data_IF_833485415000
#
_entry.id   IF_833485415000
#
_cell.length_a   1.000
_cell.length_b   1.000
_cell.length_c   1.000
_cell.angle_alpha   90.00
_cell.angle_beta   90.00
_cell.angle_gamma   90.00
#
_symmetry.space_group_name_H-M   'P 1'
#
loop_
_entity.id
_entity.type
_entity.pdbx_description
1 polymer ?
#
# COMPACT_ATOMS: atom_id res chain seq x y z
N UNK A 1 -56.04 11.98 -1.57
CA UNK A 1 -55.44 12.57 -1.73
C UNK A 1 -54.27 12.69 -0.18
N UNK A 2 -54.05 12.01 -0.19
CA UNK A 2 -52.68 11.78 1.31
C UNK A 2 -51.76 12.35 1.34
N UNK A 3 -51.47 13.55 1.63
CA UNK A 3 -49.77 14.39 1.36
C UNK A 3 -48.65 13.30 2.37
N UNK A 4 -47.43 13.05 1.96
CA UNK A 4 -46.46 12.68 2.77
C UNK A 4 -46.33 13.36 3.78
N UNK A 5 -46.38 13.31 5.38
CA UNK A 5 -45.73 13.98 6.11
C UNK A 5 -43.93 14.01 6.39
N UNK A 6 -43.59 14.44 6.03
CA UNK A 6 -42.05 14.36 6.51
C UNK A 6 -41.50 14.90 7.63
N UNK A 7 -41.34 13.60 8.44
CA UNK A 7 -40.65 13.57 9.76
C UNK A 7 -39.18 14.26 9.58
N UNK A 8 -39.07 15.09 10.17
CA UNK A 8 -37.20 15.78 9.86
C UNK A 8 -37.38 15.53 11.28
N UNK A 9 -36.55 14.21 11.73
CA UNK A 9 -35.23 13.77 12.50
C UNK A 9 -34.24 14.44 12.79
N UNK A 10 -34.50 15.84 13.91
CA UNK A 10 -33.48 16.45 14.21
C UNK A 10 -32.42 15.95 14.56
N UNK A 11 -30.86 16.31 14.70
CA UNK A 11 -29.87 14.98 15.53
C UNK A 11 -29.96 16.14 17.06
N UNK A 12 -30.09 15.67 18.16
CA UNK A 12 -30.34 16.17 19.38
C UNK A 12 -28.72 15.61 19.25
N UNK A 13 -27.84 16.59 19.51
CA UNK A 13 -26.46 17.61 20.26
C UNK A 13 -26.99 17.22 21.90
N UNK A 14 -26.19 16.45 22.08
CA UNK A 14 -25.75 16.00 23.27
C UNK A 14 -24.45 16.83 23.77
N UNK A 15 -24.20 17.51 24.47
CA UNK A 15 -22.70 18.12 25.42
C UNK A 15 -23.06 17.48 26.39
N UNK A 16 -21.55 16.69 26.80
CA UNK A 16 -21.24 16.19 28.42
C UNK A 16 -19.82 16.77 28.59
N UNK A 17 -19.65 17.44 30.02
CA UNK A 17 -18.98 18.15 30.68
C UNK A 17 -18.48 17.36 31.60
N UNK A 18 -17.02 17.22 31.93
CA UNK A 18 -16.41 16.19 32.78
C UNK A 18 -15.18 17.20 33.32
N UNK A 19 -15.63 17.60 34.94
CA UNK A 19 -14.24 17.98 35.37
C UNK A 19 -13.03 17.38 35.90
N UNK A 20 -11.86 17.58 35.09
CA UNK A 20 -10.66 17.26 35.25
C UNK A 20 -9.90 17.80 36.36
N UNK A 21 -10.57 19.08 36.73
CA UNK A 21 -9.15 19.93 37.58
C UNK A 21 -8.73 19.43 39.06
N UNK A 22 -9.03 18.24 39.51
CA UNK A 22 -8.38 17.42 40.32
C UNK A 22 -7.59 16.19 39.93
N UNK A 23 -7.80 16.13 38.50
CA UNK A 23 -6.66 15.14 37.98
C UNK A 23 -5.51 15.87 37.62
N UNK A 24 -4.44 15.01 37.30
CA UNK A 24 -2.94 14.67 36.90
C UNK A 24 -2.66 15.08 35.49
N UNK A 25 -4.18 14.37 34.54
CA UNK A 25 -4.02 14.37 32.75
C UNK A 25 -5.40 14.11 32.42
N UNK A 26 -5.81 14.10 31.67
CA UNK A 26 -7.15 13.93 30.63
C UNK A 26 -6.54 12.48 29.82
N UNK A 27 -7.11 11.55 29.93
CA UNK A 27 -7.19 10.48 28.54
C UNK A 27 -8.11 10.37 27.63
N UNK A 28 -7.64 10.45 26.54
CA UNK A 28 -8.96 10.80 25.42
C UNK A 28 -9.01 9.72 24.48
N UNK A 29 -10.11 8.98 24.41
CA UNK A 29 -10.11 7.90 23.51
C UNK A 29 -10.27 8.58 22.10
N UNK A 30 -9.50 8.52 20.87
CA UNK A 30 -9.53 9.63 19.81
C UNK A 30 -9.35 8.34 18.17
N UNK A 31 -10.09 7.27 18.39
CA UNK A 31 -10.43 6.47 16.98
C UNK A 31 -9.42 5.18 17.33
N UNK A 32 -8.96 4.47 16.45
CA UNK A 32 -8.43 3.05 16.43
C UNK A 32 -6.79 3.31 16.00
N UNK A 33 -6.26 2.08 16.67
CA UNK A 33 -4.56 2.24 16.36
C UNK A 33 -4.36 0.53 16.28
N UNK A 34 -3.63 0.59 14.88
CA UNK A 34 -3.03 -1.07 14.29
C UNK A 34 -1.60 -0.84 15.07
N UNK A 35 -1.34 -1.91 15.88
CA UNK A 35 -0.15 -2.00 16.35
C UNK A 35 0.34 -3.10 15.73
N UNK A 36 2.01 -3.23 15.39
CA UNK A 36 2.97 -3.80 14.68
C UNK A 36 4.11 -3.81 15.67
N UNK A 37 5.03 -4.84 15.41
CA UNK A 37 6.10 -5.23 16.32
C UNK A 37 6.89 -5.62 14.53
N UNK A 38 6.82 -6.08 13.70
CA UNK A 38 7.61 -6.72 12.85
C UNK A 38 7.18 -6.35 11.40
N UNK A 39 8.22 -6.33 10.09
CA UNK A 39 7.40 -5.98 8.59
C UNK A 39 7.45 -7.55 8.51
N UNK A 40 6.70 -7.63 7.00
CA UNK A 40 6.28 -8.69 6.49
C UNK A 40 6.65 -8.52 4.97
N UNK A 41 6.74 -8.98 3.80
CA UNK A 41 7.68 -8.29 2.74
C UNK A 41 6.21 -9.63 1.78
N UNK A 42 5.89 -8.92 0.15
CA UNK A 42 5.45 -9.47 -0.73
C UNK A 42 6.65 -9.05 -1.91
N UNK A 43 6.78 -9.97 -2.52
CA UNK A 43 7.80 -10.28 -4.34
C UNK A 43 6.86 -10.24 -4.99
N UNK A 44 6.47 -8.95 -5.95
CA UNK A 44 5.58 -9.55 -7.13
C UNK A 44 7.39 -9.25 -8.74
N UNK A 45 6.87 -9.95 -9.38
CA UNK A 45 8.10 -10.29 -10.63
C UNK A 45 7.32 -10.17 -11.61
N UNK A 46 8.01 -9.03 -12.58
CA UNK A 46 7.94 -9.06 -14.01
C UNK A 46 8.51 -9.53 -15.21
N UNK A 47 8.63 -10.55 -16.47
CA UNK A 47 9.25 -10.93 -16.95
C UNK A 47 9.58 -10.32 -18.53
N UNK A 48 9.91 -9.00 -18.62
CA UNK A 48 9.48 -8.60 -19.68
C UNK A 48 10.27 -8.82 -21.07
N UNK A 49 11.09 -10.37 -20.97
CA UNK A 49 11.00 -10.79 -22.25
C UNK A 49 9.46 -12.11 -22.08
N UNK A 50 8.88 -11.93 -21.56
CA UNK A 50 7.37 -12.45 -22.14
C UNK A 50 6.66 -11.66 -22.85
N UNK A 51 6.56 -10.56 -22.89
CA UNK A 51 6.04 -9.46 -23.21
C UNK A 51 7.10 -9.25 -24.72
N UNK A 52 8.24 -9.69 -24.72
CA UNK A 52 8.75 -9.44 -25.94
C UNK A 52 8.60 -10.64 -26.87
N UNK A 53 8.87 -11.29 -26.17
CA UNK A 53 8.36 -13.67 -27.04
C UNK A 53 6.81 -12.97 -27.99
N UNK A 54 5.58 -12.37 -27.08
CA UNK A 54 4.74 -12.13 -27.79
C UNK A 54 4.19 -10.91 -28.38
N UNK A 55 5.04 -9.95 -28.61
CA UNK A 55 5.28 -9.04 -29.54
C UNK A 55 5.64 -9.34 -31.35
N UNK A 56 6.90 -10.50 -30.61
CA UNK A 56 7.67 -11.15 -31.87
C UNK A 56 6.42 -11.89 -32.62
N UNK A 57 5.78 -13.14 -31.51
CA UNK A 57 4.65 -13.89 -31.75
C UNK A 57 3.75 -12.89 -33.09
N UNK A 58 3.45 -12.14 -32.59
CA UNK A 58 2.12 -11.04 -33.07
C UNK A 58 2.58 -10.54 -34.28
N UNK A 59 4.26 -9.93 -34.60
CA UNK A 59 4.50 -9.37 -36.30
C UNK A 59 4.46 -10.47 -36.69
N UNK A 60 5.11 -11.51 -36.04
CA UNK A 60 4.88 -12.78 -37.39
C UNK A 60 3.71 -13.26 -37.97
N UNK A 61 2.45 -12.93 -36.82
CA UNK A 61 1.54 -13.35 -37.62
C UNK A 61 0.75 -12.09 -38.26
N UNK A 62 1.25 -10.87 -38.35
CA UNK A 62 0.77 -9.69 -38.84
C UNK A 62 1.30 -9.89 -40.50
N UNK A 63 2.09 -10.13 -40.87
CA UNK A 63 2.61 -10.34 -42.15
C UNK A 63 1.37 -11.44 -42.99
N UNK A 64 1.27 -12.72 -42.44
CA UNK A 64 0.05 -13.50 -42.68
C UNK A 64 -1.26 -13.49 -43.56
N UNK A 65 -1.49 -12.25 -42.57
CA UNK A 65 -2.35 -10.96 -43.04
C UNK A 65 -2.94 -10.83 -44.06
N UNK A 66 -4.00 -10.68 -44.57
CA UNK A 66 -4.68 -9.76 -46.19
C UNK A 66 -4.45 -8.33 -45.78
N UNK A 67 -4.49 -7.53 -46.54
CA UNK A 67 -4.11 -6.08 -46.27
C UNK A 67 -5.36 -5.45 -46.20
N UNK A 68 -5.12 -4.65 -44.61
CA UNK A 68 -6.88 -4.38 -44.32
C UNK A 68 -6.68 -3.05 -42.90
N UNK A 69 -8.00 -2.44 -42.95
CA UNK A 69 -7.62 -1.85 -41.88
C UNK A 69 -7.19 -1.90 -40.32
N UNK A 70 -7.64 -3.53 -40.58
CA UNK A 70 -7.21 -4.79 -39.29
C UNK A 70 -6.02 -4.90 -38.67
N UNK A 71 -5.50 -5.10 -39.79
CA UNK A 71 -3.63 -5.32 -40.18
C UNK A 71 -3.11 -4.33 -39.39
N UNK A 72 -3.66 -2.80 -40.05
CA UNK A 72 -2.76 -1.45 -39.70
C UNK A 72 -2.96 -1.03 -38.52
N UNK A 73 -4.33 -1.33 -38.06
CA UNK A 73 -4.42 -1.47 -36.37
C UNK A 73 -4.20 -2.22 -35.48
N UNK A 74 -3.78 -3.79 -35.91
CA UNK A 74 -2.70 -4.74 -35.23
C UNK A 74 -0.95 -3.94 -35.51
N UNK A 75 -0.50 -3.58 -36.42
CA UNK A 75 0.84 -3.14 -36.55
C UNK A 75 0.69 -2.58 -35.85
N UNK A 76 0.10 -0.72 -35.54
CA UNK A 76 0.02 0.18 -34.65
C UNK A 76 -0.18 -0.13 -32.93
N UNK A 77 -0.94 -1.31 -32.65
CA UNK A 77 -0.77 -1.68 -30.90
C UNK A 77 0.21 -2.13 -30.98
N UNK A 78 0.93 -3.47 -32.11
CA UNK A 78 2.47 -3.91 -31.89
C UNK A 78 3.50 -3.27 -31.81
N UNK A 79 3.82 -2.14 -32.54
CA UNK A 79 4.50 -0.80 -32.25
C UNK A 79 4.50 -0.31 -30.96
N UNK A 80 3.35 -0.26 -30.62
CA UNK A 80 3.20 0.95 -29.53
C UNK A 80 3.67 -0.32 -28.55
N UNK A 81 3.12 -1.23 -27.82
CA UNK A 81 3.68 -2.22 -27.31
C UNK A 81 5.46 -2.14 -27.28
N UNK A 82 6.14 -2.01 -28.45
CA UNK A 82 7.04 -2.35 -28.36
C UNK A 82 7.91 -0.83 -28.19
N UNK A 83 7.08 -0.19 -28.07
CA UNK A 83 8.01 1.32 -27.71
C UNK A 83 7.78 1.19 -26.11
N UNK A 84 6.80 0.34 -25.86
CA UNK A 84 6.52 0.17 -24.02
C UNK A 84 7.20 -0.35 -23.40
N UNK A 85 7.25 -1.37 -24.16
CA UNK A 85 8.57 -2.93 -23.58
C UNK A 85 10.36 -1.92 -23.50
N UNK A 86 10.30 -1.52 -24.63
CA UNK A 86 12.05 -0.51 -24.83
C UNK A 86 11.75 0.04 -24.04
N UNK A 87 10.74 1.27 -23.17
CA UNK A 87 10.96 2.05 -22.29
C UNK A 87 11.37 1.96 -21.03
N UNK A 88 10.79 0.39 -20.86
CA UNK A 88 10.99 -0.45 -19.19
C UNK A 88 12.70 -1.07 -19.67
N UNK A 89 13.19 -1.35 -20.55
CA UNK A 89 14.03 -1.80 -21.09
C UNK A 89 15.38 -0.83 -20.64
N UNK A 90 16.29 -1.36 -20.18
CA UNK A 90 17.71 0.01 -19.33
C UNK A 90 17.92 0.25 -20.68
N UNK A 91 17.24 2.12 -20.84
CA UNK A 91 18.12 2.74 -21.09
C UNK A 91 19.34 2.83 -20.68
N UNK A 92 20.76 2.75 -21.63
CA UNK A 92 21.91 2.91 -20.73
C UNK A 92 22.02 4.52 -20.36
N UNK A 93 21.26 5.23 -19.27
CA UNK A 93 21.70 6.36 -18.64
C UNK A 93 22.55 6.23 -17.33
N UNK A 94 23.38 6.90 -17.61
CA UNK A 94 24.61 6.73 -16.80
C UNK A 94 24.35 6.91 -15.25
N UNK A 95 24.99 5.72 -14.82
CA UNK A 95 25.25 5.64 -13.18
C UNK A 95 25.07 6.91 -12.30
N UNK A 96 24.48 7.05 -11.79
CA UNK A 96 24.44 7.33 -10.68
C UNK A 96 23.53 6.82 -9.34
N UNK A 97 25.01 6.56 -8.29
CA UNK A 97 24.91 5.89 -6.87
C UNK A 97 24.17 4.56 -6.87
N UNK A 98 24.80 4.11 -6.34
CA UNK A 98 24.93 2.44 -6.10
C UNK A 98 24.96 1.17 -6.62
N UNK A 99 26.04 0.89 -7.17
CA UNK A 99 26.95 -0.80 -7.81
C UNK A 99 26.88 -1.49 -6.60
N UNK A 100 25.95 -1.35 -4.96
CA UNK A 100 26.65 -2.20 -3.94
C UNK A 100 26.16 -3.71 -3.92
N UNK A 101 25.13 -3.84 -5.41
CA UNK A 101 24.33 -5.45 -5.55
C UNK A 101 24.99 -6.34 -6.39
N UNK A 102 26.22 -6.12 -7.25
CA UNK A 102 26.60 -6.51 -7.89
C UNK A 102 26.53 -6.48 -9.40
N UNK A 103 27.27 -6.82 -10.56
CA UNK A 103 27.17 -6.37 -11.92
C UNK A 103 25.85 -6.68 -12.65
N UNK A 104 24.62 -7.09 -11.73
CA UNK A 104 23.50 -8.08 -12.21
C UNK A 104 22.06 -7.60 -12.05
N UNK A 105 22.27 -7.28 -10.36
CA UNK A 105 21.31 -6.17 -9.77
C UNK A 105 21.29 -4.57 -9.86
N UNK A 106 20.51 -4.05 -10.82
CA UNK A 106 20.15 -2.79 -10.40
C UNK A 106 19.01 -1.72 -10.01
N UNK A 107 18.96 -1.05 -8.64
CA UNK A 107 18.31 -0.52 -8.37
C UNK A 107 17.03 0.84 -9.47
N UNK A 108 16.41 0.50 -9.49
CA UNK A 108 15.40 1.40 -10.48
C UNK A 108 14.61 1.96 -9.65
N UNK A 109 14.58 2.09 -8.33
CA UNK A 109 13.46 2.54 -7.40
C UNK A 109 14.44 2.28 -5.69
N UNK A 110 13.73 3.57 -5.11
CA UNK A 110 13.93 3.32 -3.46
C UNK A 110 15.52 3.46 -3.30
N UNK A 111 15.91 3.60 -2.20
CA UNK A 111 17.41 3.32 -2.02
C UNK A 111 17.26 2.55 -0.52
N UNK A 112 18.39 0.98 -0.77
CA UNK A 112 18.33 -0.16 0.18
C UNK A 112 18.94 0.71 1.30
N UNK A 113 18.42 -0.49 2.82
CA UNK A 113 18.58 0.06 4.13
C UNK A 113 19.87 -1.44 4.26
N UNK A 114 20.50 -1.55 4.76
CA UNK A 114 21.01 -2.45 5.27
C UNK A 114 20.82 -4.05 5.40
N UNK A 115 19.01 -3.88 6.51
CA UNK A 115 18.24 -5.12 6.43
C UNK A 115 17.73 -5.34 4.98
N UNK A 116 17.67 -4.40 4.34
CA UNK A 116 17.25 -5.04 2.63
C UNK A 116 18.33 -5.05 2.07
N UNK A 117 19.21 -5.28 2.33
CA UNK A 117 20.31 -5.93 1.35
C UNK A 117 20.83 -7.06 2.18
N UNK A 118 20.27 -7.38 3.23
CA UNK A 118 20.94 -8.99 3.51
C UNK A 118 19.78 -10.16 2.66
N UNK A 119 18.27 -9.18 2.81
CA UNK A 119 17.27 -9.96 2.33
C UNK A 119 17.25 -9.83 1.15
N UNK A 120 17.79 -8.61 -0.11
CA UNK A 120 18.25 -8.66 -1.24
C UNK A 120 18.84 -9.48 -1.84
N UNK A 121 20.06 -9.80 -0.88
CA UNK A 121 21.27 -10.97 -1.39
C UNK A 121 20.41 -12.39 -1.19
N UNK A 122 19.73 -12.42 -0.17
CA UNK A 122 18.89 -13.83 0.25
C UNK A 122 18.16 -13.94 -0.47
N UNK A 123 16.80 -13.08 -1.03
CA UNK A 123 16.10 -12.83 -2.79
C UNK A 123 17.19 -13.45 -4.16
N UNK A 124 18.48 -12.54 -4.02
CA UNK A 124 19.61 -12.51 -5.05
C UNK A 124 20.13 -14.13 -5.21
N UNK A 125 20.24 -15.00 -4.28
CA UNK A 125 20.30 -16.43 -3.97
C UNK A 125 19.33 -17.40 -4.37
N UNK A 126 18.39 -17.23 -3.68
CA UNK A 126 16.68 -17.37 -3.94
C UNK A 126 16.67 -17.47 -5.47
N UNK A 127 16.84 -16.35 -6.07
CA UNK A 127 15.82 -15.82 -7.36
C UNK A 127 17.16 -16.42 -8.37
N UNK A 128 18.88 -16.59 -7.90
CA UNK A 128 19.58 -17.45 -8.71
C UNK A 128 19.24 -18.85 -8.81
N UNK A 129 18.38 -18.94 -7.43
CA UNK A 129 18.07 -20.92 -7.57
C UNK A 129 16.95 -21.03 -8.18
N UNK A 130 15.70 -20.57 -7.73
CA UNK A 130 14.74 -20.10 -8.42
C UNK A 130 14.20 -19.82 -9.89
N UNK A 131 15.09 -19.57 -10.99
CA UNK A 131 15.46 -19.27 -12.65
C UNK A 131 15.03 -20.62 -12.64
N UNK A 132 14.99 -22.03 -12.37
CA UNK A 132 14.69 -22.92 -12.96
C UNK A 132 13.01 -23.44 -12.99
N UNK A 133 12.90 -23.23 -11.59
CA UNK A 133 11.29 -23.01 -11.03
C UNK A 133 10.33 -22.23 -11.27
N UNK A 134 10.63 -21.05 -11.88
CA UNK A 134 9.47 -19.47 -12.48
C UNK A 134 9.50 -20.16 -14.20
N UNK A 135 9.15 -21.33 -14.53
CA UNK A 135 8.29 -21.43 -15.64
C UNK A 135 6.78 -21.66 -15.17
N UNK A 136 6.24 -22.34 -14.25
CA UNK A 136 4.81 -22.12 -13.24
C UNK A 136 4.23 -21.35 -13.23
N UNK A 137 5.14 -19.82 -12.92
CA UNK A 137 4.04 -18.75 -12.27
C UNK A 137 3.88 -17.51 -13.09
N UNK A 138 3.39 -17.69 -14.26
CA UNK A 138 2.72 -16.78 -15.02
C UNK A 138 1.32 -17.18 -14.88
N UNK A 139 0.30 -17.58 -13.73
CA UNK A 139 -0.75 -18.36 -13.80
C UNK A 139 -2.19 -17.56 -14.35
N UNK A 140 -2.06 -16.11 -14.34
CA UNK A 140 -3.25 -15.22 -14.74
C UNK A 140 -2.59 -14.81 -16.59
N UNK A 141 -1.67 -14.15 -17.07
CA UNK A 141 -1.15 -14.09 -18.29
C UNK A 141 -0.93 -14.95 -18.71
N UNK A 142 -0.69 -16.37 -18.14
CA UNK A 142 -0.61 -17.97 -18.99
C UNK A 142 -1.53 -18.46 -19.19
N UNK A 143 -2.80 -18.05 -17.90
CA UNK A 143 -3.84 -18.78 -17.88
C UNK A 143 -5.01 -17.97 -19.29
N UNK A 144 -4.87 -16.78 -19.27
CA UNK A 144 -5.32 -16.05 -20.44
C UNK A 144 -4.83 -16.22 -21.63
N UNK A 145 -3.17 -15.87 -21.81
CA UNK A 145 -2.74 -16.53 -22.77
C UNK A 145 -3.67 -18.19 -23.21
N UNK A 146 -3.24 -18.81 -22.40
CA UNK A 146 -3.83 -20.36 -22.68
C UNK A 146 -5.33 -20.39 -22.94
N UNK A 147 -5.65 -19.38 -22.02
CA UNK A 147 -7.38 -19.06 -22.68
C UNK A 147 -7.46 -18.27 -24.13
N UNK A 148 -6.31 -17.74 -24.88
CA UNK A 148 -6.73 -17.01 -26.31
C UNK A 148 -5.63 -17.75 -27.13
N UNK A 149 -4.98 -19.09 -26.70
CA UNK A 149 -3.93 -19.44 -27.33
C UNK A 149 -4.42 -21.30 -26.81
N UNK A 150 -5.36 -21.30 -26.27
CA UNK A 150 -5.82 -23.04 -25.57
C UNK A 150 -6.19 -23.61 -27.25
N UNK A 151 -6.22 -22.77 -28.50
CA UNK A 151 -6.20 -23.23 -29.35
C UNK A 151 -4.94 -23.79 -29.90
N UNK A 152 -4.86 -24.83 -29.14
CA UNK A 152 -3.34 -26.22 -29.97
C UNK A 152 -4.26 -26.13 -31.30
N UNK A 153 -5.27 -25.96 -31.65
CA UNK A 153 -5.77 -26.06 -32.96
C UNK A 153 -5.31 -24.65 -33.67
N UNK A 154 -4.80 -23.55 -32.95
CA UNK A 154 -4.02 -22.49 -34.27
C UNK A 154 -2.82 -23.39 -35.23
N UNK A 155 -2.18 -23.85 -34.68
CA UNK A 155 -1.18 -24.22 -35.21
C UNK A 155 -1.29 -25.69 -36.26
N UNK A 156 -2.43 -26.09 -36.10
CA UNK A 156 -3.02 -27.11 -37.08
C UNK A 156 -3.61 -26.89 -38.15
N UNK A 157 -4.16 -25.74 -37.71
CA UNK A 157 -5.33 -24.85 -38.92
C UNK A 157 -4.77 -24.23 -40.11
N UNK A 158 -3.76 -23.27 -39.24
CA UNK A 158 -2.62 -23.03 -40.43
C UNK A 158 -2.72 -23.40 -41.68
N UNK A 159 -2.16 -25.25 -41.11
CA UNK A 159 -1.70 -26.14 -42.35
C UNK A 159 -2.28 -27.02 -43.18
N UNK A 160 -4.22 -26.72 -42.88
CA UNK A 160 -4.70 -27.40 -43.63
C UNK A 160 -6.22 -26.99 -43.69
N UNK A 161 -6.64 -26.30 -44.67
CA UNK A 161 -7.44 -25.61 -45.79
C UNK A 161 -8.80 -25.85 -45.04
N UNK A 162 -9.47 -24.65 -44.74
CA UNK A 162 -10.69 -24.23 -44.99
C UNK A 162 -11.03 -23.00 -44.60
N UNK A 163 -10.85 -21.72 -44.86
CA UNK A 163 -11.68 -20.56 -44.26
C UNK A 163 -11.35 -20.19 -42.69
N UNK A 164 -9.68 -19.82 -42.62
CA UNK A 164 -9.38 -19.21 -40.74
C UNK A 164 -10.36 -18.04 -40.84
N UNK A 165 -11.08 -17.84 -39.78
CA UNK A 165 -12.08 -17.00 -39.77
C UNK A 165 -11.22 -15.40 -38.82
N UNK A 166 -10.22 -15.03 -40.08
CA UNK A 166 -9.34 -13.66 -39.78
C UNK A 166 -10.08 -12.88 -38.94
N UNK A 167 -11.56 -12.72 -39.14
CA UNK A 167 -11.86 -11.55 -38.27
C UNK A 167 -11.62 -11.75 -36.51
N UNK A 168 -12.06 -13.13 -36.37
CA UNK A 168 -12.49 -13.37 -35.10
C UNK A 168 -10.46 -13.33 -34.44
N UNK A 169 -9.83 -13.88 -34.97
CA UNK A 169 -8.37 -13.98 -34.70
C UNK A 169 -7.98 -12.81 -34.23
N UNK A 170 -8.28 -11.44 -35.70
CA UNK A 170 -7.80 -9.99 -35.70
C UNK A 170 -8.14 -9.81 -34.09
N UNK A 171 -9.52 -9.68 -33.77
CA UNK A 171 -10.17 -9.53 -32.72
C UNK A 171 -9.35 -9.43 -31.51
N UNK A 172 -9.51 -11.46 -31.14
CA UNK A 172 -8.15 -12.06 -30.20
C UNK A 172 -6.88 -11.43 -30.03
N UNK A 173 -6.43 -11.39 -31.21
CA UNK A 173 -4.85 -10.51 -31.07
C UNK A 173 -5.07 -8.92 -30.53
N UNK A 174 -6.15 -8.03 -31.02
CA UNK A 174 -5.92 -7.11 -30.44
C UNK A 174 -6.42 -6.71 -29.02
N UNK A 175 -7.13 -7.68 -28.84
CA UNK A 175 -7.62 -7.73 -27.01
C UNK A 175 -6.88 -8.10 -26.24
N UNK A 176 -5.49 -8.81 -26.82
CA UNK A 176 -4.18 -9.41 -25.78
C UNK A 176 -3.25 -8.12 -26.00
N UNK A 177 -3.01 -7.52 -27.48
CA UNK A 177 -2.30 -6.48 -27.41
C UNK A 177 -2.73 -5.40 -26.53
N UNK A 178 -3.81 -4.84 -25.92
CA UNK A 178 -4.32 -3.67 -25.29
C UNK A 178 -4.19 -4.21 -24.24
N UNK A 179 -4.40 -5.60 -23.76
CA UNK A 179 -4.30 -6.44 -22.43
C UNK A 179 -2.68 -5.95 -21.65
N UNK A 180 -2.08 -6.26 -22.98
CA UNK A 180 -0.48 -5.79 -22.40
C UNK A 180 0.18 -4.95 -22.52
N UNK A 181 -0.76 -3.57 -23.31
CA UNK A 181 -0.02 -2.38 -22.95
C UNK A 181 -0.68 -1.97 -22.06
N UNK A 182 -1.97 -2.29 -21.43
CA UNK A 182 -2.44 -1.69 -19.89
C UNK A 182 -1.76 -2.22 -19.19
N UNK A 183 -0.67 -3.51 -18.83
CA UNK A 183 0.10 -4.22 -18.04
C UNK A 183 1.83 -3.45 -17.93
N UNK A 184 1.85 -3.53 -19.33
CA UNK A 184 3.18 -2.43 -19.49
C UNK A 184 3.16 -1.05 -18.88
N UNK A 185 2.05 -0.60 -18.74
CA UNK A 185 1.73 1.18 -18.53
C UNK A 185 1.27 1.09 -16.81
N UNK A 186 0.87 -0.23 -16.52
CA UNK A 186 0.70 -0.29 -14.68
C UNK A 186 2.15 -0.36 -14.34
N UNK A 187 2.99 -1.01 -15.24
CA UNK A 187 4.35 -1.46 -14.51
C UNK A 187 4.97 0.39 -14.61
N UNK A 188 4.91 0.80 -15.55
CA UNK A 188 5.55 2.17 -15.91
C UNK A 188 4.94 2.90 -14.78
N UNK A 189 3.78 3.14 -14.29
CA UNK A 189 3.41 4.09 -12.93
C UNK A 189 3.71 3.48 -11.68
N UNK A 190 3.84 1.79 -11.65
CA UNK A 190 4.54 1.45 -10.36
C UNK A 190 5.97 1.46 -10.10
N UNK A 191 6.75 1.78 -10.98
CA UNK A 191 8.17 2.33 -11.18
C UNK A 191 8.26 3.64 -10.80
N UNK A 192 7.13 4.59 -11.11
CA UNK A 192 7.06 6.13 -11.39
C UNK A 192 6.76 6.14 -9.60
N UNK A 193 5.66 5.69 -9.35
CA UNK A 193 5.48 5.64 -7.78
C UNK A 193 6.06 5.26 -6.73
N UNK A 194 7.15 4.56 -6.94
CA UNK A 194 8.47 3.98 -6.17
C UNK A 194 9.18 4.69 -6.02
N UNK A 195 9.50 5.39 -6.97
CA UNK A 195 10.71 6.54 -6.74
C UNK A 195 10.67 7.29 -5.96
N UNK A 196 9.02 7.93 -5.55
CA UNK A 196 8.47 8.67 -4.13
C UNK A 196 8.34 7.78 -3.14
N UNK A 197 8.22 6.24 -3.30
CA UNK A 197 8.00 5.17 -1.76
C UNK A 197 6.50 5.57 -1.43
N UNK A 198 5.44 5.19 -2.83
CA UNK A 198 4.35 4.90 -3.03
C UNK A 198 4.26 3.35 -3.63
N UNK A 199 3.80 2.35 -2.99
CA UNK A 199 2.99 1.82 -3.43
C UNK A 199 1.86 1.41 -4.76
N UNK A 200 2.27 1.12 -5.94
CA UNK A 200 0.86 0.90 -6.83
C UNK A 200 0.45 -0.71 -6.29
N UNK A 201 -1.38 -0.73 -5.90
CA UNK A 201 -1.61 -1.59 -6.09
C UNK A 201 -2.26 -2.28 -7.48
N UNK A 202 -1.90 -1.69 -8.15
CA UNK A 202 -2.44 -2.51 -9.83
C UNK A 202 -1.51 -3.13 -9.99
N UNK A 203 -0.03 -3.54 -9.44
CA UNK A 203 0.52 -4.41 -10.08
C UNK A 203 0.62 -5.96 -9.20
N UNK A 204 -0.16 -5.70 -8.26
CA UNK A 204 -0.51 -6.43 -6.63
C UNK A 204 -1.22 -7.75 -7.72
N UNK A 205 -1.08 -9.44 -7.58
CA UNK A 205 -1.74 -10.36 -8.25
C UNK A 205 -2.77 -11.15 -7.32
N UNK A 206 -3.51 -11.84 -7.15
CA UNK A 206 -3.88 -12.73 -6.48
C UNK A 206 -3.20 -13.17 -5.73
N UNK A 207 -1.70 -14.25 -5.72
CA UNK A 207 -1.23 -14.74 -5.60
C UNK A 207 -0.30 -13.94 -4.40
N UNK A 208 -0.11 -12.66 -5.01
CA UNK A 208 0.40 -11.75 -4.09
C UNK A 208 -0.27 -11.14 -2.85
N UNK A 209 -1.56 -10.75 -3.60
CA UNK A 209 -2.67 -10.53 -2.40
C UNK A 209 -3.07 -11.67 -1.10
N UNK A 210 -2.77 -12.97 -1.46
CA UNK A 210 -3.14 -13.94 -0.83
C UNK A 210 -1.47 -14.00 0.29
N UNK A 211 -0.25 -13.97 -0.22
CA UNK A 211 0.43 -13.45 0.77
C UNK A 211 0.32 -12.69 1.58
N UNK A 212 -0.42 -11.44 0.96
CA UNK A 212 -0.27 -10.11 2.33
C UNK A 212 -1.50 -11.16 3.22
N UNK A 213 -1.93 -11.83 2.63
CA UNK A 213 -3.82 -12.41 3.70
C UNK A 213 -3.17 -12.93 5.13
N UNK A 214 -2.37 -14.13 4.20
CA UNK A 214 -2.03 -15.29 4.91
C UNK A 214 -0.52 -14.56 6.48
N UNK A 215 -0.10 -13.55 5.99
CA UNK A 215 0.71 -12.50 6.45
C UNK A 215 0.22 -11.37 7.62
N UNK A 216 -0.92 -11.29 7.58
CA UNK A 216 -1.95 -10.06 8.06
C UNK A 216 -3.24 -10.78 8.11
N UNK A 217 -3.60 -11.25 9.19
CA UNK A 217 -5.00 -11.52 9.45
C UNK A 217 -6.10 -11.00 9.82
N UNK A 218 -5.62 -9.75 10.10
CA UNK A 218 -6.60 -8.58 10.56
C UNK A 218 -7.13 -8.03 9.45
N UNK A 219 -8.80 -7.96 9.78
CA UNK A 219 -9.56 -7.30 8.38
C UNK A 219 -9.18 -5.84 7.79
N UNK A 220 -7.71 -5.68 7.91
CA UNK A 220 -6.90 -4.18 7.31
C UNK A 220 -7.57 -4.29 5.98
N UNK A 221 -8.13 -3.36 5.30
CA UNK A 221 -8.31 -3.11 3.89
C UNK A 221 -6.82 -2.70 3.68
N UNK A 222 -6.68 -3.14 2.31
CA UNK A 222 -5.48 -3.54 1.58
C UNK A 222 -4.48 -2.37 1.30
N UNK A 223 -5.92 -1.04 0.90
CA UNK A 223 -5.48 0.09 0.88
C UNK A 223 -5.05 0.63 2.11
N UNK A 224 -5.50 0.71 2.96
CA UNK A 224 -4.91 1.24 4.20
C UNK A 224 -3.04 0.70 4.91
N UNK A 225 -3.03 0.05 4.67
CA UNK A 225 -1.71 -1.03 4.74
C UNK A 225 -1.13 -0.77 3.41
N UNK A 226 -1.06 -0.81 2.74
CA UNK A 226 0.13 -0.14 1.33
C UNK A 226 0.30 1.37 1.24
N UNK A 227 -1.07 2.16 2.27
CA UNK A 227 -0.40 3.65 2.35
C UNK A 227 0.58 3.55 3.38
N UNK A 228 1.09 2.98 4.57
CA UNK A 228 2.09 2.86 4.95
C UNK A 228 3.26 1.78 4.69
N UNK A 229 3.25 1.20 3.78
CA UNK A 229 4.26 0.57 3.11
C UNK A 229 5.40 1.14 2.58
N UNK A 230 6.79 0.53 2.33
CA UNK A 230 7.50 1.09 1.47
C UNK A 230 7.67 -0.41 0.11
N UNK A 231 8.48 0.55 -0.80
CA UNK A 231 8.47 0.15 -2.00
C UNK A 231 9.94 -0.01 -2.54
N UNK A 232 10.45 -0.83 -2.87
CA UNK A 232 11.94 -1.21 -4.04
C UNK A 232 11.83 -1.65 -4.89
N UNK A 233 12.23 -1.20 -6.54
CA UNK A 233 12.04 -2.12 -7.24
C UNK A 233 13.51 -1.93 -7.87
N UNK A 234 14.15 -3.49 -7.73
CA UNK A 234 15.11 -4.00 -8.40
C UNK A 234 14.66 -4.60 -10.04
N UNK A 235 15.93 -4.60 -10.37
CA UNK A 235 16.11 -5.51 -12.19
C UNK A 235 17.12 -5.97 -12.66
N UNK A 236 17.03 -7.32 -12.92
CA UNK A 236 17.87 -8.43 -12.74
C UNK A 236 17.57 -8.75 -14.01
N UNK A 237 18.62 -8.16 -15.55
CA UNK A 237 18.55 -8.65 -16.88
C UNK A 237 16.94 -8.25 -17.36
N UNK A 238 16.07 -8.82 -17.66
CA UNK A 238 14.43 -8.50 -18.03
C UNK A 238 13.92 -8.61 -17.13
N UNK A 239 13.83 -8.59 -15.63
CA UNK A 239 13.27 -8.96 -14.58
C UNK A 239 13.49 -8.07 -14.05
N UNK A 240 11.67 -7.80 -13.63
CA UNK A 240 11.24 -6.28 -12.36
C UNK A 240 11.34 -7.49 -11.73
N UNK A 241 11.52 -6.50 -10.56
CA UNK A 241 11.23 -7.17 -8.67
C UNK A 241 10.67 -6.06 -7.75
N UNK A 242 9.30 -6.07 -7.72
CA UNK A 242 8.97 -5.20 -6.14
C UNK A 242 8.92 -5.40 -5.05
N UNK A 243 9.78 -5.11 -4.26
CA UNK A 243 9.80 -5.76 -2.93
C UNK A 243 8.76 -4.39 -2.04
N UNK A 244 8.15 -5.29 -1.61
CA UNK A 244 7.08 -4.48 -0.58
C UNK A 244 6.65 -4.97 0.13
N UNK A 245 7.21 -3.97 1.36
CA UNK A 245 7.07 -3.49 3.19
C UNK A 245 6.56 -3.30 3.50
N UNK A 246 5.50 -3.69 4.28
CA UNK A 246 4.34 -3.55 5.21
C UNK A 246 4.13 -4.24 6.74
N UNK A 247 3.65 -3.53 7.45
CA UNK A 247 3.86 -3.77 8.84
C UNK A 247 3.07 -5.20 8.90
N UNK A 248 2.91 -6.06 9.75
CA UNK A 248 2.66 -7.21 10.17
C UNK A 248 1.82 -6.99 11.72
N UNK A 249 0.38 -6.44 11.69
CA UNK A 249 -0.43 -5.74 12.19
C UNK A 249 -0.54 -7.04 13.37
N UNK A 250 -0.48 -6.65 14.85
CA UNK A 250 -0.59 -7.84 16.05
C UNK A 250 -1.33 -7.41 16.43
N UNK A 251 -2.09 -6.26 16.72
CA UNK A 251 -3.19 -5.96 17.50
C UNK A 251 -4.27 -4.77 16.87
N UNK A 252 -5.26 -4.88 16.97
CA UNK A 252 -6.21 -3.38 16.96
C UNK A 252 -6.43 -2.99 18.31
N UNK A 253 -6.33 -1.55 18.59
CA UNK A 253 -6.66 -1.12 19.88
C UNK A 253 -7.70 0.06 20.04
N UNK A 254 -7.42 0.54 20.92
CA UNK A 254 -8.12 1.91 20.98
C UNK A 254 -6.74 2.88 21.21
N UNK A 255 -7.18 3.85 20.62
CA UNK A 255 -5.98 4.93 20.38
C UNK A 255 -6.59 5.74 21.95
N UNK A 256 -5.30 6.12 22.60
CA UNK A 256 -5.33 6.92 23.57
C UNK A 256 -4.79 8.05 23.63
N UNK A 257 -4.87 9.39 23.62
CA UNK A 257 -3.69 10.82 23.80
C UNK A 257 -4.53 11.41 25.11
N UNK A 258 -3.21 11.23 25.67
CA UNK A 258 -2.93 11.98 27.09
C UNK A 258 -2.44 13.24 26.96
N UNK A 259 -3.43 14.07 27.76
CA UNK A 259 -3.54 15.36 27.78
C UNK A 259 -3.00 16.02 29.25
N UNK A 260 -2.01 16.71 29.37
CA UNK A 260 -1.80 17.46 31.02
C UNK A 260 -2.59 17.94 31.46
N UNK A 261 -2.89 18.24 32.96
CA UNK A 261 -3.28 19.00 33.60
C UNK A 261 -2.54 19.72 33.96
N UNK A 262 -2.84 21.57 34.14
CA UNK A 262 -1.96 22.33 34.83
C UNK A 262 -2.35 22.46 35.86
N UNK A 263 -1.53 22.28 37.38
CA UNK A 263 -1.83 22.79 38.99
C UNK A 263 -0.57 24.16 38.88
N UNK A 264 -1.52 24.81 39.11
CA UNK A 264 -0.84 26.23 39.31
C UNK A 264 0.43 26.84 38.30
N UNK A 265 1.04 26.79 38.14
CA UNK A 265 2.28 27.09 37.24
C UNK A 265 2.84 25.77 35.95
N UNK A 266 2.54 24.66 37.10
CA UNK A 266 3.17 23.27 36.58
C UNK A 266 2.45 21.99 36.14
N UNK A 267 3.09 21.74 34.81
CA UNK A 267 2.13 20.53 34.30
C UNK A 267 3.33 19.13 34.16
N UNK A 268 2.57 18.36 34.11
CA UNK A 268 3.61 16.93 33.65
C UNK A 268 3.97 17.03 32.06
N UNK A 269 5.12 16.93 31.75
CA UNK A 269 5.63 17.06 30.28
C UNK A 269 5.46 15.23 29.66
N UNK A 270 4.69 15.30 28.93
CA UNK A 270 3.92 14.50 28.33
C UNK A 270 4.96 14.18 27.15
N UNK A 271 5.88 13.37 26.60
CA UNK A 271 6.52 13.29 25.07
C UNK A 271 5.85 12.84 24.04
N UNK A 272 5.81 11.45 24.68
CA UNK A 272 5.24 10.18 24.24
C UNK A 272 3.48 10.10 24.38
N UNK A 273 2.50 11.39 24.03
CA UNK A 273 1.59 11.13 24.49
C UNK A 273 0.45 10.77 23.85
N UNK A 274 0.99 9.30 23.26
CA UNK A 274 -0.35 8.61 22.24
C UNK A 274 -0.42 6.91 23.10
N UNK A 275 -0.91 6.41 23.49
CA UNK A 275 -0.82 5.23 23.27
C UNK A 275 -1.79 3.89 23.29
N UNK A 276 -1.31 2.83 22.96
CA UNK A 276 -2.59 1.62 22.72
C UNK A 276 -3.10 1.31 23.93
N UNK A 277 -4.69 0.65 23.96
CA UNK A 277 -5.32 0.09 24.94
C UNK A 277 -6.12 -0.91 24.07
N UNK A 278 -5.72 -2.18 24.63
CA UNK A 278 -6.02 -3.45 23.71
C UNK A 278 -6.37 -4.26 25.11
N UNK A 279 -7.61 -4.87 24.81
CA UNK A 279 -8.23 -5.43 25.69
C UNK A 279 -7.67 -5.17 27.23
N UNK A 280 -7.91 -4.38 27.89
CA UNK A 280 -7.51 -4.17 29.02
C UNK A 280 -6.26 -3.59 29.29
N UNK A 281 -5.06 -4.62 28.59
CA UNK A 281 -3.68 -3.77 28.72
C UNK A 281 -3.46 -2.46 27.57
N UNK A 282 -2.18 -1.82 28.33
CA UNK A 282 -1.57 -0.23 27.96
C UNK A 282 -0.07 -0.62 27.17
N UNK A 283 -0.12 -0.09 25.79
CA UNK A 283 1.26 -0.33 25.15
C UNK A 283 1.30 0.75 25.40
N UNK A 284 2.76 1.41 25.05
CA UNK A 284 3.92 2.32 24.64
C UNK A 284 4.04 1.76 23.27
N UNK A 285 3.80 2.94 22.53
CA UNK A 285 3.63 3.16 21.27
C UNK A 285 4.87 3.99 20.35
N UNK A 286 5.55 3.98 18.96
CA UNK A 286 6.53 5.10 18.31
C UNK A 286 6.10 4.82 16.80
N UNK A 287 6.54 5.66 16.18
CA UNK A 287 6.61 5.27 15.00
C UNK A 287 5.53 5.34 14.28
N UNK A 288 4.63 6.52 14.26
CA UNK A 288 3.55 5.65 14.11
C UNK A 288 2.97 6.85 12.71
N UNK A 289 1.76 6.20 11.52
CA UNK A 289 1.98 6.90 10.51
C UNK A 289 0.23 6.74 10.84
N UNK A 290 -0.26 7.53 9.50
CA UNK A 290 -1.88 7.38 9.25
C UNK A 290 -1.85 7.58 7.99
N UNK A 291 -3.02 6.50 7.67
CA UNK A 291 -3.82 6.01 6.67
C UNK A 291 -5.47 7.07 6.60
N UNK A 292 -5.81 6.77 5.34
CA UNK A 292 -7.23 7.41 6.17
C UNK A 292 -8.42 7.01 7.03
N UNK A 293 -8.30 5.77 7.36
CA UNK A 293 -8.70 5.35 8.36
C UNK A 293 -8.49 4.54 9.60
N UNK A 294 -7.13 4.36 9.82
CA UNK A 294 -6.49 4.07 10.86
C UNK A 294 -4.94 4.85 11.20
N UNK A 295 -4.22 4.65 12.56
CA UNK A 295 -3.35 5.01 12.67
C UNK A 295 -2.33 3.72 12.92
N UNK A 296 -1.68 3.68 12.24
CA UNK A 296 -0.42 2.62 12.21
C UNK A 296 0.86 2.96 13.17
N UNK A 297 0.95 2.01 14.39
CA UNK A 297 2.74 2.63 15.32
C UNK A 297 2.91 1.27 15.84
N UNK A 298 4.06 1.11 15.63
CA UNK A 298 5.18 -0.19 16.29
C UNK A 298 5.30 0.26 17.72
N UNK A 299 4.98 -1.23 18.24
CA UNK A 299 4.93 -1.40 19.70
C UNK A 299 6.87 -0.75 19.64
N UNK A 300 6.74 -0.51 21.36
CA UNK A 300 7.83 0.42 21.66
C UNK A 300 8.45 -0.83 22.45
N UNK A 301 9.42 -0.75 22.83
CA UNK A 301 10.38 -1.77 23.73
C UNK A 301 10.33 -0.80 24.95
N UNK A 302 10.32 -0.13 25.43
CA UNK A 302 10.41 1.34 26.65
C UNK A 302 9.36 1.37 27.21
N UNK A 303 9.15 1.45 28.30
CA UNK A 303 7.89 2.00 28.64
C UNK A 303 8.15 3.48 28.65
N UNK A 304 6.53 4.50 28.50
CA UNK A 304 6.19 5.71 28.43
C UNK A 304 5.75 6.10 29.99
N UNK A 305 6.28 7.37 30.24
CA UNK A 305 5.01 8.06 31.20
C UNK A 305 3.65 8.14 30.95
N UNK A 306 3.45 8.49 29.57
CA UNK A 306 1.93 8.45 29.33
C UNK A 306 1.24 6.83 29.56
N UNK A 307 1.89 5.65 28.90
CA UNK A 307 1.59 4.24 29.76
C UNK A 307 1.46 3.85 30.66
N UNK A 308 2.42 4.16 31.71
CA UNK A 308 2.70 4.03 33.20
C UNK A 308 1.53 4.77 33.97
N UNK A 309 1.08 6.22 33.83
CA UNK A 309 0.15 7.37 34.17
C UNK A 309 -1.40 6.27 33.91
N UNK A 310 -1.41 6.24 32.72
CA UNK A 310 -3.08 5.20 32.41
C UNK A 310 -3.04 4.36 32.99
N UNK A 311 -2.10 3.19 32.74
CA UNK A 311 -2.42 1.82 33.51
C UNK A 311 -2.48 1.95 35.29
N UNK A 312 -2.36 2.73 35.59
CA UNK A 312 -2.34 3.32 36.98
C UNK A 312 -1.15 2.64 37.68
N UNK A 313 0.07 2.51 37.16
CA UNK A 313 1.30 2.69 37.64
C UNK A 313 2.33 3.68 38.03
N UNK A 314 3.26 3.12 39.13
CA UNK A 314 4.26 4.25 39.14
C UNK A 314 4.79 4.71 37.83
N UNK A 315 4.45 5.98 37.78
CA UNK A 315 5.29 6.86 36.49
C UNK A 315 6.23 7.63 36.68
N UNK A 316 7.00 7.33 36.26
CA UNK A 316 8.35 8.83 36.42
C UNK A 316 8.19 9.86 34.90
N UNK A 317 7.15 10.39 35.57
CA UNK A 317 7.14 11.45 34.64
C UNK A 317 7.27 12.97 34.66
N UNK A 318 7.84 14.10 34.12
CA UNK A 318 8.76 15.15 34.24
C UNK A 318 7.83 15.70 34.12
N UNK A 319 8.60 17.21 35.03
CA UNK A 319 7.55 18.31 35.44
C UNK A 319 8.25 19.77 35.09
N UNK A 320 7.14 20.42 34.17
CA UNK A 320 7.71 21.68 33.15
C UNK A 320 7.06 22.51 33.94
N UNK A 321 7.11 24.12 33.23
CA UNK A 321 6.12 24.97 33.78
C UNK A 321 5.37 25.02 32.38
N UNK A 322 3.81 25.61 33.19
CA UNK A 322 2.69 25.22 32.39
C UNK A 322 2.89 26.49 31.01
N UNK A 323 2.23 25.54 29.98
CA UNK A 323 2.45 26.47 28.64
C UNK A 323 0.93 26.08 27.86
N UNK A 324 -0.16 25.59 28.47
CA UNK A 324 -1.34 25.12 28.32
C UNK A 324 -2.04 26.49 27.10
N UNK A 325 -2.59 26.36 26.01
CA UNK A 325 -3.50 27.26 25.58
C UNK A 325 -4.43 27.04 26.52
N UNK A 326 -5.43 27.93 26.24
CA UNK A 326 -6.68 27.77 26.94
C UNK A 326 -7.87 27.03 26.71
N UNK A 327 -7.75 26.70 24.96
CA UNK A 327 -8.66 25.52 24.75
C UNK A 327 -7.66 24.84 24.07
N UNK A 328 -7.81 23.62 23.84
CA UNK A 328 -7.31 22.95 23.01
C UNK A 328 -8.25 22.30 22.20
N UNK A 329 -8.26 21.98 20.95
CA UNK A 329 -9.53 21.28 20.17
C UNK A 329 -8.72 19.91 20.17
N UNK A 330 -9.49 18.97 20.30
CA UNK A 330 -8.58 17.29 20.28
C UNK A 330 -9.27 16.68 18.90
N UNK A 331 -10.39 16.74 18.99
CA UNK A 331 -11.23 16.15 17.59
C UNK A 331 -12.42 16.11 17.56
N UNK A 332 -13.48 15.93 16.59
CA UNK A 332 -14.15 16.80 15.83
C UNK A 332 -15.30 16.44 17.18
N UNK A 333 -16.06 17.27 17.98
CA UNK A 333 -16.76 17.22 19.32
C UNK A 333 -15.84 17.25 20.45
N UNK A 334 -14.79 17.22 20.67
CA UNK A 334 -13.83 16.92 22.16
C UNK A 334 -12.84 18.58 21.75
N UNK A 335 -13.23 18.90 22.98
CA UNK A 335 -12.50 20.17 23.32
C UNK A 335 -12.25 20.35 24.79
N UNK A 336 -10.85 21.08 24.92
CA UNK A 336 -10.24 20.31 26.39
C UNK A 336 -10.38 21.98 26.68
N UNK A 337 -10.83 22.67 27.89
CA UNK A 337 -10.67 24.23 28.51
C UNK A 337 -9.34 23.95 29.76
N UNK A 338 -8.63 24.84 29.66
CA UNK A 338 -7.57 24.98 30.06
C UNK A 338 -7.56 26.27 31.14
N UNK A 339 -7.80 26.15 32.43
CA UNK A 339 -7.19 27.11 33.29
C UNK A 339 -7.95 28.27 33.13
N UNK A 340 -9.41 27.70 32.74
CA UNK A 340 -10.03 29.39 32.41
C UNK A 340 -11.33 29.46 32.71
N UNK A 341 -12.47 29.77 32.77
CA UNK A 341 -14.08 30.28 32.85
C UNK A 341 -14.74 30.22 31.63
N UNK A 342 -14.84 28.75 31.33
CA UNK A 342 -15.70 28.71 29.76
C UNK A 342 -17.22 28.69 29.79
N UNK A 343 -18.00 29.67 28.69
CA UNK A 343 -18.97 29.12 28.79
C UNK A 343 -19.15 28.52 27.53
N UNK A 344 -20.26 27.47 27.80
CA UNK A 344 -20.57 26.33 26.78
C UNK A 344 -21.70 26.62 26.02
N UNK A 345 -21.80 26.88 25.08
CA UNK A 345 -23.21 27.30 24.58
C UNK A 345 -23.74 26.42 23.44
N UNK A 346 -24.73 25.26 23.52
CA UNK A 346 -25.19 24.89 22.68
C UNK A 346 -25.85 24.91 21.66
N UNK A 347 -25.57 25.44 20.28
CA UNK A 347 -26.49 26.31 19.73
C UNK A 347 -27.36 25.24 18.72
N UNK A 348 -28.52 24.82 19.15
CA UNK A 348 -29.73 24.51 18.47
C UNK A 348 -30.20 24.73 17.82
N UNK A 349 -28.93 24.98 16.37
CA UNK A 349 -29.78 26.08 15.66
C UNK A 349 -31.46 26.02 15.05
N UNK A 350 -31.61 27.25 15.27
CA UNK A 350 -33.27 27.46 15.03
C UNK A 350 -33.51 27.88 13.60
#
# INVERSE_FOLDING_TARGET
RIGPTFCILLPLASAHVTDYSQARYIPVIDGEILVWEEFAYVTHTANLSEYGRVIEETTNMIDMFPLSHMKKLLSVDTAHLQDLLESLGVHHRVARSLDFLGPMLKVVAGTPDSSDLEKIRFTEMRLVESSNRQIQINTKTENQINQLTSNRQFNFEISQTSQIDTGHLYETLLARNRMFMAELQNLMLAITLAKINIVSSNILDHEDLETVWLEEPTDTPIGDLLSVSSVKVLQSRNILHFIIKFPKIKLACKKITIFPVAHGETMLQIIDNVIAECSGEVYAIKNCSESPRATFCRLASESSCAKDLHAGGVAHCRVQESDLHPITYVDEGIIIINDRSAKVRVDNGY
#
